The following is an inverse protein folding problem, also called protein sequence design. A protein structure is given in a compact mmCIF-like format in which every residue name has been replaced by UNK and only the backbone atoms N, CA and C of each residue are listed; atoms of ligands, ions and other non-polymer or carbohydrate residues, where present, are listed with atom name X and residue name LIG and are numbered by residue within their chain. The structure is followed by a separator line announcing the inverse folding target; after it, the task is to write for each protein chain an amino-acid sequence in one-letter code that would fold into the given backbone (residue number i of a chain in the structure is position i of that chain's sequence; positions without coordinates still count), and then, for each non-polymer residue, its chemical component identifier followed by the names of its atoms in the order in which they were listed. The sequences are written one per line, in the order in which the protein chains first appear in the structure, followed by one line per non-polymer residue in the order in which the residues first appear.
data_IF_417221981288
#
_entry.id   IF_417221981288
#
_cell.length_a   1.000
_cell.length_b   1.000
_cell.length_c   1.000
_cell.angle_alpha   90.00
_cell.angle_beta   90.00
_cell.angle_gamma   90.00
#
_symmetry.space_group_name_H-M   'P 1'
#
loop_
_entity.id
_entity.type
_entity.pdbx_description
1 polymer ?
#
# COMPACT_ATOMS: atom_id res chain seq x y z
N UNK A 1 -13.64 12.03 -8.84
CA UNK A 1 -13.72 13.21 -10.47
C UNK A 1 -13.69 11.84 -11.14
N UNK A 2 -12.41 10.86 -11.30
CA UNK A 2 -12.42 9.65 -11.92
C UNK A 2 -13.30 8.97 -12.40
N UNK A 3 -14.66 8.73 -11.57
CA UNK A 3 -15.58 7.61 -11.71
C UNK A 3 -16.52 8.26 -12.71
N UNK A 4 -16.80 9.77 -12.35
CA UNK A 4 -17.65 10.54 -13.63
C UNK A 4 -17.71 10.54 -14.95
N UNK A 5 -15.40 10.79 -15.37
CA UNK A 5 -15.00 10.76 -16.32
C UNK A 5 -14.54 9.65 -17.11
N UNK A 6 -14.14 8.50 -16.68
CA UNK A 6 -14.17 7.25 -16.94
C UNK A 6 -15.49 6.56 -17.67
N UNK A 7 -15.36 6.20 -18.86
CA UNK A 7 -16.32 5.56 -19.59
C UNK A 7 -17.58 6.80 -20.29
N UNK A 8 -17.40 8.24 -20.01
CA UNK A 8 -17.64 9.31 -20.97
C UNK A 8 -17.42 9.27 -22.10
N UNK A 9 -17.97 8.78 -23.41
CA UNK A 9 -17.56 9.14 -24.45
C UNK A 9 -17.81 10.05 -25.36
N UNK A 10 -19.58 11.32 -24.61
CA UNK A 10 -20.09 12.22 -25.09
C UNK A 10 -19.67 13.27 -23.74
N UNK A 11 -19.85 14.19 -24.33
CA UNK A 11 -19.61 15.71 -23.46
C UNK A 11 -21.08 15.63 -22.64
N UNK A 12 -21.98 15.43 -23.05
CA UNK A 12 -23.04 15.69 -22.15
C UNK A 12 -23.64 14.41 -21.37
N UNK A 13 -22.78 13.70 -21.53
CA UNK A 13 -22.95 12.50 -20.82
C UNK A 13 -22.49 12.55 -19.30
N UNK A 14 -21.45 13.50 -19.01
CA UNK A 14 -21.06 14.01 -18.41
C UNK A 14 -21.82 15.32 -17.22
N UNK A 15 -22.50 15.73 -17.64
CA UNK A 15 -23.47 16.99 -17.20
C UNK A 15 -24.52 15.79 -16.69
N UNK A 16 -25.04 15.19 -17.60
CA UNK A 16 -26.27 14.67 -16.98
C UNK A 16 -26.05 13.45 -16.01
N UNK A 17 -24.91 13.09 -15.41
CA UNK A 17 -24.11 12.10 -14.92
C UNK A 17 -24.17 13.16 -12.98
N UNK A 18 -23.47 14.24 -13.67
CA UNK A 18 -24.03 15.34 -12.77
C UNK A 18 -24.57 15.61 -11.85
N UNK A 19 -25.55 16.12 -12.90
CA UNK A 19 -26.96 16.69 -12.61
C UNK A 19 -28.19 15.09 -11.58
N UNK A 20 -27.36 14.17 -12.21
CA UNK A 20 -28.14 12.87 -11.22
C UNK A 20 -27.39 12.72 -9.80
N UNK A 21 -26.41 12.90 -9.85
CA UNK A 21 -25.50 12.46 -8.48
C UNK A 21 -26.19 13.90 -7.70
N UNK A 22 -26.38 15.04 -8.11
CA UNK A 22 -26.64 16.50 -7.55
C UNK A 22 -27.88 16.13 -7.21
N UNK A 23 -29.30 15.28 -7.96
CA UNK A 23 -30.48 15.86 -7.09
C UNK A 23 -30.57 14.48 -6.48
N UNK A 24 -29.52 13.95 -6.54
CA UNK A 24 -29.66 12.48 -5.30
C UNK A 24 -29.78 13.01 -4.01
N UNK A 25 -28.16 13.88 -4.34
CA UNK A 25 -27.79 14.52 -2.99
C UNK A 25 -28.97 15.43 -2.22
N UNK A 26 -29.70 16.04 -3.42
CA UNK A 26 -31.05 17.03 -2.83
C UNK A 26 -32.52 16.49 -2.40
N UNK A 27 -32.84 15.25 -2.98
CA UNK A 27 -33.90 14.52 -2.58
C UNK A 27 -33.43 13.49 -1.30
N UNK A 28 -32.23 13.87 -1.21
CA UNK A 28 -32.15 12.77 0.58
C UNK A 28 -32.67 13.21 1.53
N UNK A 29 -32.99 12.24 2.13
CA UNK A 29 -34.01 13.12 3.28
C UNK A 29 -32.78 12.99 4.75
N UNK A 30 -31.88 12.60 4.25
CA UNK A 30 -30.46 12.79 5.34
C UNK A 30 -28.78 13.76 4.43
N UNK A 31 -28.75 14.94 5.04
CA UNK A 31 -28.12 16.18 4.87
C UNK A 31 -26.68 15.53 4.32
N UNK A 32 -26.16 15.67 2.82
CA UNK A 32 -25.34 14.61 2.36
C UNK A 32 -24.33 16.13 2.22
N UNK A 33 -22.94 15.64 2.42
CA UNK A 33 -21.84 16.63 2.34
C UNK A 33 -20.89 15.78 1.29
N UNK A 34 -20.66 16.75 0.25
CA UNK A 34 -20.21 16.14 -1.12
C UNK A 34 -18.62 16.86 -1.27
N UNK A 35 -17.75 15.64 -1.02
CA UNK A 35 -16.17 16.09 -0.97
C UNK A 35 -15.80 16.01 -2.94
N UNK A 36 -15.31 17.10 -2.87
CA UNK A 36 -14.65 17.13 -5.00
C UNK A 36 -13.58 17.59 -4.93
N UNK A 37 -12.90 16.31 -4.84
CA UNK A 37 -11.46 16.48 -5.75
C UNK A 37 -11.06 16.79 -6.61
N UNK A 38 -9.85 17.72 -6.98
CA UNK A 38 -9.28 18.80 -7.55
C UNK A 38 -10.80 19.56 -8.38
N UNK A 39 -11.20 20.30 -7.83
CA UNK A 39 -12.63 21.08 -7.57
C UNK A 39 -12.66 22.27 -8.91
N UNK A 40 -11.20 22.63 -9.22
CA UNK A 40 -11.12 23.43 -9.69
C UNK A 40 -11.04 22.86 -11.51
N UNK A 41 -11.13 21.81 -11.74
CA UNK A 41 -11.68 20.80 -12.90
C UNK A 41 -13.14 21.34 -13.17
N UNK A 42 -13.65 21.15 -12.08
CA UNK A 42 -14.92 21.74 -12.77
C UNK A 42 -15.55 23.25 -12.62
N UNK A 43 -14.83 23.72 -12.46
CA UNK A 43 -15.16 25.09 -12.13
C UNK A 43 -13.86 25.95 -13.32
N UNK A 44 -12.76 25.40 -13.21
CA UNK A 44 -11.84 26.28 -14.36
C UNK A 44 -12.06 25.84 -16.08
N UNK A 45 -13.01 24.38 -16.34
CA UNK A 45 -13.03 24.15 -17.63
C UNK A 45 -12.87 25.25 -18.30
N UNK A 46 -14.14 26.31 -18.20
CA UNK A 46 -14.49 27.66 -18.68
C UNK A 46 -13.34 28.98 -19.48
N UNK A 47 -12.51 28.30 -18.67
CA UNK A 47 -11.32 29.53 -19.18
C UNK A 47 -9.91 29.34 -19.68
N UNK A 48 -10.19 28.40 -20.45
CA UNK A 48 -8.75 28.07 -21.70
C UNK A 48 -9.69 26.96 -22.51
N UNK A 49 -10.17 27.24 -23.78
CA UNK A 49 -10.26 26.33 -24.94
C UNK A 49 -11.55 26.18 -25.38
N UNK A 50 -12.11 26.09 -26.68
CA UNK A 50 -13.39 25.65 -27.15
C UNK A 50 -14.22 24.03 -26.68
N UNK A 51 -13.71 23.97 -25.59
CA UNK A 51 -14.18 22.31 -25.30
C UNK A 51 -14.26 22.49 -23.33
N UNK A 52 -14.96 23.82 -22.97
CA UNK A 52 -15.06 23.75 -21.86
C UNK A 52 -16.78 22.96 -21.34
N UNK A 53 -16.42 22.38 -20.73
CA UNK A 53 -17.65 21.74 -19.32
C UNK A 53 -18.44 22.39 -18.54
N UNK A 54 -19.48 22.89 -18.70
CA UNK A 54 -20.34 23.97 -18.17
C UNK A 54 -20.69 23.55 -16.83
N UNK A 55 -19.89 22.57 -15.76
CA UNK A 55 -20.34 22.19 -14.46
C UNK A 55 -20.71 23.38 -13.43
N UNK A 56 -19.76 24.38 -13.26
CA UNK A 56 -19.88 25.78 -12.99
C UNK A 56 -21.15 26.00 -13.10
N UNK A 57 -22.05 26.36 -14.09
CA UNK A 57 -23.13 27.12 -14.11
C UNK A 57 -24.57 25.64 -13.52
N UNK A 58 -23.95 24.45 -13.59
CA UNK A 58 -24.98 23.50 -12.48
C UNK A 58 -24.77 23.90 -11.29
N UNK A 59 -23.82 23.99 -10.62
CA UNK A 59 -23.35 23.74 -9.29
C UNK A 59 -23.33 25.42 -8.91
N UNK A 60 -23.33 26.81 -9.17
CA UNK A 60 -23.43 27.90 -8.97
C UNK A 60 -24.88 28.10 -8.47
N UNK A 61 -26.36 27.89 -8.77
CA UNK A 61 -27.23 27.97 -8.14
C UNK A 61 -27.87 27.36 -7.19
N UNK A 62 -27.04 25.40 -6.87
CA UNK A 62 -27.33 24.83 -5.84
C UNK A 62 -26.49 25.21 -4.20
N UNK A 63 -25.47 26.08 -4.94
CA UNK A 63 -24.27 26.54 -3.76
C UNK A 63 -24.92 27.98 -3.38
N UNK A 64 -25.46 28.55 -3.62
CA UNK A 64 -26.34 30.19 -3.62
C UNK A 64 -27.41 30.05 -2.80
N UNK A 65 -28.53 28.78 -3.25
CA UNK A 65 -29.44 28.75 -2.42
C UNK A 65 -29.06 27.27 -1.27
N UNK A 66 -27.99 27.19 -1.29
CA UNK A 66 -27.47 26.38 0.24
C UNK A 66 -28.32 24.68 0.09
N UNK A 67 -28.29 24.29 -1.17
CA UNK A 67 -29.17 23.07 -1.64
C UNK A 67 -27.75 21.88 -1.20
N UNK A 68 -26.71 22.54 -2.08
CA UNK A 68 -25.48 21.76 -1.94
C UNK A 68 -24.75 21.98 -0.97
N UNK A 69 -24.39 21.05 0.03
CA UNK A 69 -23.02 21.22 0.60
C UNK A 69 -21.72 20.81 0.21
N UNK A 70 -21.06 21.42 -0.16
CA UNK A 70 -19.93 20.81 -0.71
C UNK A 70 -18.44 20.92 0.23
N UNK A 71 -17.06 19.80 0.61
CA UNK A 71 -15.49 20.58 0.69
C UNK A 71 -15.16 20.11 -0.80
N UNK A 72 -14.72 21.27 -1.45
CA UNK A 72 -13.50 21.04 -2.10
C UNK A 72 -12.24 21.01 -2.28
N UNK A 73 -11.24 20.27 -2.80
CA UNK A 73 -9.72 20.69 -2.73
C UNK A 73 -9.25 20.46 -4.00
N UNK A 74 -8.36 21.76 -3.82
CA UNK A 74 -7.43 22.35 -5.46
C UNK A 74 -6.04 22.89 -4.67
N UNK A 75 -5.25 22.83 -5.56
CA UNK A 75 -3.80 23.73 -5.09
C UNK A 75 -4.47 25.14 -5.29
N UNK A 76 -3.23 25.80 -4.01
CA UNK A 76 -3.86 27.40 -4.58
C UNK A 76 -3.21 28.56 -5.57
N UNK A 77 -2.75 27.50 -6.49
CA UNK A 77 -2.82 28.34 -8.09
C UNK A 77 -3.83 28.52 -8.67
N UNK A 78 -4.36 27.12 -8.82
CA UNK A 78 -5.94 26.34 -9.33
C UNK A 78 -6.77 27.13 -8.74
N UNK A 79 -7.18 27.73 -7.37
CA UNK A 79 -7.47 28.36 -6.48
C UNK A 79 -7.87 29.61 -7.04
N UNK A 80 -6.54 30.23 -7.16
CA UNK A 80 -6.51 31.98 -7.35
C UNK A 80 -6.94 31.96 -8.91
N UNK A 81 -6.83 30.99 -10.06
CA UNK A 81 -6.71 30.88 -11.78
C UNK A 81 -8.13 30.63 -11.75
N UNK A 82 -9.51 29.82 -10.96
CA UNK A 82 -10.56 29.77 -11.14
C UNK A 82 -11.56 29.95 -10.12
N UNK A 83 -11.53 29.93 -9.27
CA UNK A 83 -11.99 29.93 -7.94
C UNK A 83 -12.66 31.90 -7.33
N UNK A 84 -11.28 32.22 -7.56
CA UNK A 84 -11.11 33.62 -6.83
C UNK A 84 -11.36 34.63 -7.99
N UNK A 85 -11.21 34.38 -8.79
CA UNK A 85 -11.87 35.49 -10.46
C UNK A 85 -13.38 35.14 -10.63
N UNK A 86 -14.27 34.60 -9.99
CA UNK A 86 -15.05 34.24 -10.01
C UNK A 86 -16.25 34.87 -8.77
N UNK A 87 -16.64 35.96 -9.00
CA UNK A 87 -17.20 36.28 -7.37
C UNK A 87 -18.76 35.84 -6.85
N UNK A 88 -18.94 34.21 -7.70
CA UNK A 88 -20.16 33.51 -7.23
C UNK A 88 -19.48 32.65 -6.21
N UNK A 89 -18.15 31.85 -6.73
CA UNK A 89 -17.64 30.91 -5.84
C UNK A 89 -16.78 31.78 -4.56
N UNK A 90 -16.35 32.71 -4.59
CA UNK A 90 -15.31 33.19 -3.76
C UNK A 90 -16.32 33.59 -2.75
N UNK A 91 -17.49 34.34 -2.62
CA UNK A 91 -18.49 34.47 -1.65
C UNK A 91 -19.14 33.23 -1.05
N UNK A 92 -18.79 32.26 -1.82
CA UNK A 92 -20.15 30.81 -1.49
C UNK A 92 -18.72 29.98 -1.00
N UNK A 93 -17.39 29.78 -0.80
CA UNK A 93 -16.32 29.07 -0.79
C UNK A 93 -15.18 29.82 0.54
N UNK A 94 -15.37 28.69 1.96
CA UNK A 94 -14.50 29.59 2.91
C UNK A 94 -12.85 28.87 2.66
N UNK A 95 -12.06 29.51 2.17
CA UNK A 95 -10.75 29.35 2.18
C UNK A 95 -10.29 28.62 3.75
N UNK A 96 -9.85 27.08 3.34
CA UNK A 96 -9.11 26.36 4.24
C UNK A 96 -8.08 25.91 3.80
N UNK A 97 -6.83 26.89 4.39
CA UNK A 97 -5.64 26.42 3.68
C UNK A 97 -4.67 25.38 4.58
N UNK A 98 -4.56 24.39 3.75
CA UNK A 98 -3.99 22.53 4.24
C UNK A 98 -1.95 23.31 4.17
N UNK A 99 -1.57 23.46 4.86
CA UNK A 99 -0.11 23.16 4.43
C UNK A 99 0.45 22.37 4.45
N UNK A 100 1.74 21.85 3.92
CA UNK A 100 2.77 20.83 4.37
C UNK A 100 3.05 20.65 5.52
N UNK A 101 3.14 19.66 6.21
CA UNK A 101 3.24 19.13 7.85
C UNK A 101 4.60 19.29 8.01
N UNK A 102 5.32 20.15 9.27
CA UNK A 102 7.05 19.24 9.52
C UNK A 102 7.33 18.61 8.89
N UNK A 103 8.25 17.66 9.78
CA UNK A 103 9.23 16.84 9.76
C UNK A 103 8.56 16.09 10.89
N UNK A 104 8.58 16.52 12.40
CA UNK A 104 8.26 16.81 13.01
C UNK A 104 6.40 15.89 13.27
N UNK A 105 5.60 16.64 12.70
CA UNK A 105 4.56 16.35 12.48
C UNK A 105 3.90 14.93 11.49
N UNK A 106 4.69 15.10 10.36
CA UNK A 106 5.09 13.91 9.35
C UNK A 106 5.18 12.61 10.12
N UNK A 107 6.59 12.62 11.25
CA UNK A 107 6.18 11.03 11.90
C UNK A 107 5.46 11.18 12.61
N UNK A 108 4.70 11.89 13.31
CA UNK A 108 3.49 11.49 13.96
C UNK A 108 2.38 10.84 13.32
N UNK A 109 2.55 11.40 12.03
CA UNK A 109 1.62 11.45 11.14
C UNK A 109 1.93 9.43 10.41
N UNK A 110 2.86 8.94 10.68
CA UNK A 110 3.68 7.87 10.21
C UNK A 110 3.24 6.66 11.31
N UNK A 111 3.71 7.02 12.28
CA UNK A 111 3.43 6.53 13.51
C UNK A 111 2.08 6.07 13.91
N UNK A 112 1.15 7.20 13.72
CA UNK A 112 0.08 6.83 13.33
C UNK A 112 -1.11 5.89 12.74
N UNK A 113 -0.52 5.62 11.26
CA UNK A 113 -0.50 4.60 10.50
C UNK A 113 0.30 3.81 10.42
N UNK A 114 1.00 3.56 11.13
CA UNK A 114 2.08 2.62 11.56
C UNK A 114 1.76 1.14 11.43
N UNK A 115 0.56 0.73 12.29
CA UNK A 115 -0.04 -0.21 12.66
C UNK A 115 -0.64 -1.29 11.26
N UNK A 116 -1.46 0.46 10.45
CA UNK A 116 -1.86 -0.63 9.48
C UNK A 116 -1.06 -0.56 8.22
N UNK A 117 -0.02 -0.25 8.46
CA UNK A 117 0.98 -0.93 6.99
C UNK A 117 1.47 -2.45 7.74
N UNK A 118 2.49 -2.46 8.76
CA UNK A 118 2.27 -3.59 9.39
C UNK A 118 1.62 -4.71 9.40
N UNK A 119 0.18 -4.53 9.68
CA UNK A 119 -0.86 -6.06 9.25
C UNK A 119 -1.21 -5.70 8.04
N UNK A 120 -0.99 -4.90 7.01
CA UNK A 120 -1.33 -5.06 5.71
C UNK A 120 -0.20 -5.98 5.28
N UNK A 121 1.24 -5.80 5.27
CA UNK A 121 2.12 -6.27 5.16
C UNK A 121 3.11 -7.65 5.43
N UNK A 122 2.52 -7.91 7.32
CA UNK A 122 2.61 -9.11 7.90
C UNK A 122 4.51 -8.48 8.40
N UNK A 123 4.70 -7.53 8.71
CA UNK A 123 5.95 -7.46 9.10
C UNK A 123 5.87 -6.06 10.47
N UNK A 124 7.19 -5.92 10.86
CA UNK A 124 7.28 -4.62 11.68
C UNK A 124 8.45 -3.63 11.20
N UNK A 125 7.46 -2.28 11.38
CA UNK A 125 8.29 -1.37 11.15
C UNK A 125 8.97 -0.30 12.21
N UNK A 126 10.22 -0.28 12.15
CA UNK A 126 10.71 0.34 13.42
C UNK A 126 10.88 1.73 13.53
N UNK A 127 10.97 2.47 14.26
CA UNK A 127 11.04 4.31 14.60
C UNK A 127 11.99 4.80 13.72
N UNK A 128 13.44 3.74 13.43
CA UNK A 128 14.55 4.63 13.35
C UNK A 128 13.77 4.65 11.81
N UNK A 129 13.02 3.57 11.13
CA UNK A 129 12.93 3.43 9.65
C UNK A 129 12.00 4.41 9.21
N UNK A 130 10.85 5.02 10.08
CA UNK A 130 9.93 6.27 9.97
C UNK A 130 10.95 7.43 9.82
N UNK A 131 11.51 7.77 10.96
CA UNK A 131 12.85 8.57 11.24
C UNK A 131 13.66 8.84 9.96
N UNK A 132 13.99 7.86 9.21
CA UNK A 132 14.83 7.87 8.08
C UNK A 132 14.01 8.13 7.18
N UNK A 133 12.70 7.33 6.77
CA UNK A 133 12.14 7.43 5.86
C UNK A 133 11.68 9.52 5.48
N UNK A 134 11.25 9.98 6.86
CA UNK A 134 10.83 11.50 6.66
C UNK A 134 12.12 12.19 6.45
N UNK A 135 13.32 12.00 6.95
CA UNK A 135 14.11 12.92 6.77
C UNK A 135 14.81 12.38 5.26
N UNK A 136 14.87 11.75 4.48
CA UNK A 136 15.18 11.25 3.24
C UNK A 136 14.10 11.53 2.08
N UNK A 137 13.25 11.61 2.30
CA UNK A 137 11.98 12.03 1.37
C UNK A 137 12.00 13.29 1.57
N UNK A 138 12.47 14.38 2.69
CA UNK A 138 12.40 15.55 2.69
C UNK A 138 14.03 16.08 1.77
N UNK A 139 14.71 15.40 2.44
CA UNK A 139 15.75 16.08 1.17
C UNK A 139 16.29 15.36 -0.08
N UNK A 140 15.70 14.75 -0.45
CA UNK A 140 16.42 14.08 -1.69
C UNK A 140 14.98 13.88 -2.28
N UNK A 141 13.59 13.77 -2.74
CA UNK A 141 12.32 14.09 -3.72
C UNK A 141 11.78 15.23 -3.46
N UNK A 142 12.37 16.21 -4.35
CA UNK A 142 12.05 17.22 -4.62
C UNK A 142 10.90 17.29 -5.48
N UNK A 143 9.77 17.94 -5.71
CA UNK A 143 8.30 17.89 -6.41
C UNK A 143 7.51 17.26 -5.73
N UNK A 144 7.90 16.56 -4.94
CA UNK A 144 6.44 16.16 -3.91
C UNK A 144 6.71 16.56 -2.58
N UNK A 145 5.22 17.18 -1.91
CA UNK A 145 5.34 17.44 -0.23
C UNK A 145 4.76 16.68 0.59
N UNK A 146 5.49 16.12 1.94
CA UNK A 146 5.09 15.57 3.27
C UNK A 146 3.85 15.67 3.37
N UNK A 147 3.19 14.44 3.68
CA UNK A 147 3.43 13.56 4.01
C UNK A 147 3.80 12.75 3.34
N UNK A 148 3.03 12.60 2.38
CA UNK A 148 2.71 11.58 1.15
C UNK A 148 4.15 10.67 0.37
N UNK A 149 4.94 11.82 0.44
CA UNK A 149 6.26 11.47 -0.02
C UNK A 149 6.93 10.53 0.92
N UNK A 150 6.93 10.56 2.26
CA UNK A 150 7.46 9.80 3.12
C UNK A 150 6.46 8.26 3.74
N UNK A 151 4.98 8.40 3.32
CA UNK A 151 4.22 7.36 3.43
C UNK A 151 4.58 6.53 2.10
N UNK A 152 4.83 6.96 1.08
CA UNK A 152 5.03 6.43 -0.27
C UNK A 152 6.63 5.40 -0.20
N UNK A 153 7.59 6.10 0.21
CA UNK A 153 8.78 5.67 0.52
C UNK A 153 8.45 4.09 1.34
N UNK A 154 7.51 4.32 2.88
CA UNK A 154 7.32 3.46 3.63
C UNK A 154 7.12 2.18 3.16
N UNK A 155 5.76 2.69 2.11
CA UNK A 155 4.87 1.44 1.30
C UNK A 155 5.90 0.50 0.23
N UNK A 156 6.78 1.30 -0.20
CA UNK A 156 7.53 0.66 -0.92
C UNK A 156 8.79 -0.20 -0.68
N UNK A 157 8.80 0.15 0.87
CA UNK A 157 9.89 -0.71 1.53
C UNK A 157 9.54 -1.75 2.24
N UNK A 158 7.95 -1.55 2.66
CA UNK A 158 7.13 -3.00 3.09
C UNK A 158 6.91 -3.87 1.77
N UNK A 159 6.48 -2.77 0.75
CA UNK A 159 6.23 -4.40 -0.63
C UNK A 159 7.72 -4.82 -0.93
N UNK A 160 8.73 -4.48 -0.69
CA UNK A 160 9.84 -4.99 -1.16
C UNK A 160 10.43 -6.01 -0.13
N UNK A 161 9.82 -6.01 1.28
CA UNK A 161 10.71 -6.83 2.27
C UNK A 161 9.64 -7.94 1.62
N UNK A 162 8.10 -7.38 1.81
CA UNK A 162 7.03 -8.63 1.56
C UNK A 162 7.20 -9.49 0.58
N UNK A 163 8.03 -8.68 -0.77
CA UNK A 163 7.70 -9.85 -2.01
C UNK A 163 9.36 -10.25 -1.82
N UNK A 164 9.98 -10.05 -0.97
CA UNK A 164 11.35 -11.13 -0.55
C UNK A 164 11.05 -12.16 0.26
N UNK A 165 10.12 -11.54 1.84
CA UNK A 165 10.10 -12.92 2.28
C UNK A 165 9.38 -13.90 1.61
N UNK A 166 8.33 -13.27 0.80
CA UNK A 166 7.26 -14.57 0.18
C UNK A 166 8.15 -15.59 -0.67
N UNK A 167 9.52 -15.18 -1.14
CA UNK A 167 10.05 -15.45 -2.55
C UNK A 167 11.58 -16.46 -1.33
N UNK A 168 11.53 -17.46 -1.97
CA UNK A 168 12.67 -18.33 -1.21
C UNK A 168 13.46 -17.79 -1.46
N UNK A 169 14.62 -17.57 0.15
CA UNK A 169 15.51 -17.26 0.27
C UNK A 169 16.64 -17.40 -0.46
N UNK A 170 17.44 -16.48 -1.44
CA UNK A 170 18.80 -16.45 -2.13
C UNK A 170 19.56 -17.67 -1.66
N UNK A 171 20.05 -17.72 -0.92
CA UNK A 171 20.77 -18.77 -0.30
C UNK A 171 20.72 -20.08 -0.26
N UNK A 172 19.02 -20.37 -0.37
CA UNK A 172 18.35 -21.50 -0.82
C UNK A 172 18.16 -22.09 -1.78
N UNK A 173 17.90 -20.81 -3.03
CA UNK A 173 18.15 -20.86 -4.63
C UNK A 173 19.30 -21.07 -4.92
N UNK A 174 20.40 -20.64 -4.85
CA UNK A 174 21.76 -21.07 -4.64
C UNK A 174 22.30 -22.29 -4.37
N UNK A 175 22.06 -22.62 -3.36
CA UNK A 175 22.55 -24.19 -2.83
C UNK A 175 21.58 -25.14 -3.41
N UNK A 176 20.26 -24.57 -4.24
CA UNK A 176 19.36 -26.09 -5.09
C UNK A 176 20.42 -25.80 -6.29
N UNK A 177 20.80 -24.78 -6.88
CA UNK A 177 21.17 -24.72 -7.74
C UNK A 177 22.80 -25.31 -8.24
N UNK A 178 23.58 -25.44 -7.13
CA UNK A 178 24.56 -25.86 -6.77
C UNK A 178 24.37 -27.52 -6.78
N UNK A 179 23.37 -27.97 -6.19
CA UNK A 179 23.06 -29.25 -5.72
C UNK A 179 22.89 -29.54 -7.08
N UNK A 180 21.90 -28.66 -8.29
CA UNK A 180 21.64 -29.42 -9.16
C UNK A 180 22.76 -29.45 -10.34
N UNK A 181 23.73 -28.51 -10.06
CA UNK A 181 24.64 -28.82 -10.82
C UNK A 181 25.71 -30.01 -10.67
N UNK A 182 25.75 -30.04 -9.43
CA UNK A 182 26.79 -31.55 -8.95
C UNK A 182 26.14 -32.53 -9.12
N UNK A 183 24.65 -32.97 -9.64
CA UNK A 183 24.13 -34.20 -9.27
C UNK A 183 24.23 -34.19 -10.72
N UNK A 184 24.32 -33.41 -12.17
CA UNK A 184 24.34 -33.67 -13.28
C UNK A 184 25.71 -34.28 -13.56
N UNK A 185 26.86 -33.64 -13.03
CA UNK A 185 28.14 -33.54 -13.19
C UNK A 185 28.23 -34.98 -12.89
N UNK A 186 27.81 -35.41 -11.41
CA UNK A 186 28.09 -36.70 -11.05
C UNK A 186 27.11 -37.96 -11.77
N UNK A 187 26.00 -37.87 -13.04
CA UNK A 187 25.41 -38.63 -13.64
C UNK A 187 25.95 -38.96 -14.81
N UNK A 188 27.31 -37.61 -15.15
CA UNK A 188 28.01 -37.37 -16.13
C UNK A 188 29.25 -38.40 -16.39
N UNK A 189 29.70 -38.00 -14.73
CA UNK A 189 31.05 -39.08 -14.13
C UNK A 189 30.60 -40.61 -14.28
N UNK A 190 29.16 -40.64 -13.70
CA UNK A 190 28.94 -42.17 -13.58
C UNK A 190 28.47 -43.15 -15.22
N UNK A 191 28.72 -42.13 -15.92
CA UNK A 191 28.68 -42.40 -17.44
C UNK A 191 29.71 -42.98 -18.20
N UNK A 192 30.65 -42.10 -18.28
CA UNK A 192 32.05 -41.98 -18.36
C UNK A 192 32.68 -43.04 -17.89
N UNK A 193 32.51 -43.21 -16.57
CA UNK A 193 32.99 -44.59 -15.44
C UNK A 193 32.57 -45.83 -16.61
N UNK A 194 31.75 -45.73 -18.04
CA UNK A 194 31.54 -47.20 -18.42
C UNK A 194 32.17 -47.86 -19.72
N UNK A 195 32.81 -46.90 -19.85
CA UNK A 195 33.05 -46.41 -21.41
C UNK A 195 35.00 -46.30 -21.03
N UNK A 196 35.88 -45.97 -19.91
CA UNK A 196 36.60 -45.39 -19.76
C UNK A 196 38.48 -46.52 -19.64
N UNK A 197 39.51 -46.85 -19.53
CA UNK A 197 40.39 -47.38 -19.10
C UNK A 197 40.78 -47.11 -17.46
N UNK A 198 41.66 -48.17 -17.02
CA UNK A 198 41.72 -48.12 -15.29
C UNK A 198 42.24 -47.27 -14.34
N UNK A 199 43.07 -46.34 -15.22
CA UNK A 199 43.75 -44.77 -14.83
C UNK A 199 42.99 -44.02 -14.91
N UNK A 200 42.14 -43.43 -15.69
CA UNK A 200 40.71 -42.72 -15.74
C UNK A 200 39.39 -42.94 -14.77
N UNK A 201 39.35 -44.12 -14.77
CA UNK A 201 38.35 -44.62 -13.54
C UNK A 201 38.69 -44.25 -12.84
N UNK A 202 40.38 -44.26 -11.96
CA UNK A 202 40.51 -43.99 -10.56
C UNK A 202 40.74 -42.27 -10.31
N UNK A 203 40.54 -41.45 -11.36
CA UNK A 203 40.57 -40.07 -11.07
C UNK A 203 38.88 -39.45 -11.12
N UNK A 204 38.32 -40.32 -12.05
CA UNK A 204 36.72 -40.29 -11.91
C UNK A 204 35.90 -40.83 -10.53
N UNK A 205 36.16 -41.84 -9.94
CA UNK A 205 35.95 -42.29 -8.56
C UNK A 205 36.34 -41.27 -7.43
N UNK A 206 38.05 -40.44 -7.49
CA UNK A 206 38.30 -39.64 -6.50
C UNK A 206 37.20 -38.27 -6.84
N UNK A 207 37.03 -37.71 -7.89
CA UNK A 207 35.79 -36.79 -8.14
C UNK A 207 34.52 -37.08 -7.78
N UNK A 208 33.72 -38.21 -7.82
CA UNK A 208 32.32 -38.36 -7.22
C UNK A 208 32.86 -38.59 -5.96
N UNK A 209 34.02 -38.83 -5.11
CA UNK A 209 34.00 -38.43 -3.46
C UNK A 209 33.46 -37.53 -2.82
N UNK A 210 34.65 -36.41 -4.04
CA UNK A 210 34.35 -35.16 -3.76
C UNK A 210 32.82 -34.39 -3.99
N UNK A 211 32.02 -34.78 -4.77
CA UNK A 211 30.66 -34.50 -5.38
C UNK A 211 29.56 -34.85 -4.38
N UNK A 212 30.47 -35.92 -4.00
CA UNK A 212 29.44 -36.24 -2.55
C UNK A 212 29.64 -35.92 -1.34
N UNK A 213 30.85 -35.37 -0.97
CA UNK A 213 31.16 -34.57 0.17
C UNK A 213 30.14 -33.46 0.20
N UNK A 214 30.01 -32.47 -0.86
CA UNK A 214 29.68 -31.12 -1.07
C UNK A 214 28.19 -31.63 -1.53
N UNK A 215 27.82 -32.41 -1.92
CA UNK A 215 26.01 -32.85 -1.68
C UNK A 215 25.92 -33.10 -0.18
N UNK A 216 26.51 -34.19 0.47
CA UNK A 216 26.42 -33.84 1.72
C UNK A 216 26.15 -32.52 2.43
N UNK A 217 27.02 -31.65 2.13
CA UNK A 217 27.64 -30.70 2.99
C UNK A 217 26.17 -29.57 2.54
N UNK A 218 26.09 -29.11 1.37
CA UNK A 218 25.16 -28.80 0.85
C UNK A 218 23.89 -29.21 1.23
N UNK A 219 23.35 -30.51 1.64
CA UNK A 219 21.69 -31.04 1.72
C UNK A 219 21.43 -30.56 3.84
N UNK A 220 23.05 -30.60 3.88
CA UNK A 220 22.67 -30.72 5.40
C UNK A 220 22.17 -28.76 5.74
N UNK A 221 22.87 -28.35 4.92
CA UNK A 221 22.98 -26.47 4.98
C UNK A 221 21.41 -26.07 4.63
N UNK A 222 21.27 -26.74 3.51
CA UNK A 222 19.53 -26.21 2.52
C UNK A 222 18.79 -26.86 4.10
N UNK A 223 18.95 -28.29 4.85
CA UNK A 223 18.09 -28.54 5.36
C UNK A 223 17.84 -27.65 6.53
N UNK A 224 18.88 -27.12 7.00
CA UNK A 224 19.25 -26.03 8.35
C UNK A 224 17.85 -24.44 8.09
N UNK A 225 18.49 -24.30 6.70
CA UNK A 225 17.59 -23.31 6.02
C UNK A 225 16.36 -23.39 5.70
N UNK A 226 15.79 -24.64 5.24
CA UNK A 226 14.75 -25.07 4.96
C UNK A 226 13.83 -24.56 6.71
N UNK A 227 14.24 -25.67 7.63
CA UNK A 227 13.68 -25.36 9.01
C UNK A 227 13.19 -23.97 9.43
N UNK A 228 14.62 -22.91 9.39
CA UNK A 228 14.63 -22.21 9.73
C UNK A 228 12.86 -20.88 9.23
N UNK A 229 13.55 -21.16 7.58
CA UNK A 229 12.46 -20.24 6.77
C UNK A 229 11.05 -20.67 6.97
N UNK A 230 10.64 -22.11 7.20
CA UNK A 230 9.18 -22.59 7.67
C UNK A 230 8.79 -21.99 8.86
N UNK A 231 9.33 -22.04 9.69
CA UNK A 231 9.13 -21.64 11.11
C UNK A 231 8.96 -20.05 11.25
N UNK A 232 10.01 -19.40 10.59
CA UNK A 232 9.80 -17.86 10.56
C UNK A 232 8.68 -17.29 9.34
N UNK A 233 7.96 -18.48 8.38
CA UNK A 233 7.01 -18.19 7.80
C UNK A 233 5.28 -18.25 8.44
N UNK A 234 5.87 -19.77 8.95
CA UNK A 234 4.55 -19.87 10.18
C UNK A 234 4.60 -18.80 11.13
N UNK A 235 5.19 -18.56 12.07
CA UNK A 235 4.91 -17.55 12.44
C UNK A 235 4.38 -15.75 11.97
N UNK A 236 4.73 -15.88 10.89
CA UNK A 236 4.28 -14.85 10.33
C UNK A 236 2.78 -14.59 9.49
N UNK A 237 2.29 -16.06 8.88
CA UNK A 237 0.91 -16.03 8.91
C UNK A 237 0.23 -15.85 9.94
N UNK A 238 0.73 -16.66 11.41
CA UNK A 238 -0.16 -16.35 12.37
C UNK A 238 -0.37 -15.07 12.87
N UNK A 239 0.59 -14.54 12.53
CA UNK A 239 0.22 -13.07 12.89
C UNK A 239 -0.36 -12.31 12.19
N UNK A 240 -0.12 -12.59 10.91
CA UNK A 240 -1.46 -11.70 10.00
C UNK A 240 -2.75 -12.54 10.08
N UNK A 241 -2.88 -13.59 10.41
CA UNK A 241 -4.43 -13.78 10.83
C UNK A 241 -4.77 -12.83 12.04
N UNK A 242 -4.12 -12.82 13.44
CA UNK A 242 -4.39 -12.41 14.21
C UNK A 242 -4.75 -11.00 14.03
N UNK A 243 -3.85 -10.16 13.39
CA UNK A 243 -3.84 -8.74 13.09
C UNK A 243 -5.18 -8.69 12.56
N UNK A 244 -5.65 -9.33 11.50
CA UNK A 244 -6.59 -9.34 10.55
C UNK A 244 -8.16 -9.55 11.28
N UNK A 245 -8.39 -10.36 12.29
CA UNK A 245 -9.03 -10.21 13.42
C UNK A 245 -9.05 -9.39 14.83
N UNK A 246 -8.11 -8.85 14.83
CA UNK A 246 -8.47 -7.81 15.87
C UNK A 246 -8.63 -6.45 15.03
N UNK A 247 -8.39 -5.71 13.63
CA UNK A 247 -8.89 -5.23 13.13
C UNK A 247 -10.26 -5.06 12.88
N UNK A 248 -10.74 -6.18 12.61
CA UNK A 248 -12.44 -6.61 12.34
C UNK A 248 -13.15 -6.52 13.70
N UNK A 249 -12.41 -6.80 14.76
CA UNK A 249 -13.04 -6.81 16.22
C UNK A 249 -13.40 -5.21 16.60
N UNK A 250 -11.88 -4.55 15.77
CA UNK A 250 -11.92 -3.14 16.28
C UNK A 250 -13.27 -2.32 15.58
N UNK A 251 -12.92 -2.36 14.56
CA UNK A 251 -14.27 -1.83 13.69
C UNK A 251 -15.44 -2.80 13.91
N UNK A 252 -15.85 -4.05 14.51
CA UNK A 252 -17.01 -4.73 15.21
C UNK A 252 -17.53 -3.57 16.36
N UNK A 253 -16.37 -3.25 17.31
CA UNK A 253 -16.92 -2.52 18.35
C UNK A 253 -16.92 -1.12 18.72
N UNK A 254 -16.72 -0.50 17.67
CA UNK A 254 -16.86 1.14 17.44
C UNK A 254 -18.24 1.01 16.02
N UNK A 255 -19.14 -0.21 15.69
CA UNK A 255 -20.22 0.07 15.14
C UNK A 255 -20.89 -0.85 15.32
N UNK A 256 -21.17 -1.62 16.58
CA UNK A 256 -21.81 -2.24 16.71
C UNK A 256 -22.95 -0.69 18.13
N UNK A 257 -24.10 -0.90 18.36
CA UNK A 257 -25.01 -0.23 19.13
C UNK A 257 -25.37 -1.46 20.55
N UNK A 258 -24.89 -2.28 20.45
CA UNK A 258 -24.81 -3.27 21.93
C UNK A 258 -23.83 -1.97 22.64
N UNK A 259 -23.62 -1.94 23.55
CA UNK A 259 -22.87 -1.45 24.71
C UNK A 259 -21.87 -2.73 25.39
N UNK A 260 -22.62 -3.70 25.75
CA UNK A 260 -22.18 -5.00 26.80
C UNK A 260 -21.40 -5.58 25.77
N UNK A 261 -21.61 -5.73 24.30
CA UNK A 261 -20.52 -6.41 23.21
C UNK A 261 -20.02 -5.48 23.16
N UNK A 262 -20.02 -4.21 22.73
CA UNK A 262 -18.77 -3.16 22.96
C UNK A 262 -17.64 -3.13 23.70
N UNK A 263 -18.24 -3.37 25.07
CA UNK A 263 -17.26 -3.12 26.15
C UNK A 263 -16.70 -4.39 26.36
N UNK A 264 -17.17 -6.20 25.42
CA UNK A 264 -16.30 -7.08 26.26
C UNK A 264 -15.79 -6.69 24.46
N UNK A 265 -15.43 -6.59 23.83
CA UNK A 265 -14.52 -6.78 22.74
C UNK A 265 -13.18 -5.53 23.04
N UNK A 266 -13.48 -4.35 23.73
CA UNK A 266 -12.72 -3.35 23.83
C UNK A 266 -11.73 -3.68 25.34
N UNK A 267 -12.24 -4.48 26.13
CA UNK A 267 -11.24 -3.94 27.31
C UNK A 267 -11.07 -5.63 27.35
N UNK A 268 -11.72 -6.87 26.68
CA UNK A 268 -11.02 -8.50 26.99
C UNK A 268 -10.71 -8.55 25.80
N UNK A 269 -11.64 -9.02 24.33
CA UNK A 269 -11.09 -9.77 23.58
C UNK A 269 -9.86 -9.25 22.91
N UNK A 270 -9.80 -7.82 22.47
CA UNK A 270 -8.88 -6.95 21.52
C UNK A 270 -7.33 -7.12 22.37
N UNK A 271 -7.64 -6.41 23.75
CA UNK A 271 -6.46 -6.66 24.60
C UNK A 271 -5.75 -8.22 24.91
N UNK A 272 -6.62 -9.29 24.87
CA UNK A 272 -6.12 -10.72 24.94
C UNK A 272 -5.20 -10.99 23.67
N UNK A 273 -6.24 -10.53 22.62
CA UNK A 273 -5.53 -10.76 21.03
C UNK A 273 -3.92 -10.16 20.80
N UNK A 274 -4.00 -9.08 21.33
CA UNK A 274 -2.46 -8.00 20.67
C UNK A 274 -1.73 -8.29 22.43
N UNK A 275 -2.17 -8.95 23.01
CA UNK A 275 -1.04 -9.56 24.13
C UNK A 275 -0.55 -10.96 23.70
N UNK A 276 -1.16 -11.61 22.67
CA UNK A 276 -1.19 -12.79 21.81
C UNK A 276 -0.22 -12.45 20.90
N UNK A 277 -0.48 -11.08 20.13
CA UNK A 277 0.72 -11.15 19.42
C UNK A 277 2.19 -10.23 19.53
N UNK A 278 2.04 -9.79 20.67
CA UNK A 278 3.99 -9.61 21.25
C UNK A 278 4.15 -10.15 21.74
N UNK A 279 3.48 -11.82 22.11
CA UNK A 279 4.46 -12.97 22.69
C UNK A 279 5.03 -14.19 21.39
#
# INVERSE_FOLDING_TARGET
MGALIAGAQYRGQFEERLKAVIKEVKESKIPIILFIDEIHTVLGAGATGEGAMDAANILKPMLSRGELRCIGATTLEEYRKYVEKDPAFERRFQQVYVKEPSEENTLYILRGIREKYENHYGLTITDSALVSATTLSKRYINGRFLPDKAIDLVDEACATLFTQKNSQPEEIDKLERRETQLNVEKIALERDIKESDEDHNKMIKERLQEIEKELSENKEKLTKLRINYEKEKGGSEEMKELATKIEAMKHKAESTKDLEVAADLKYYAIPEAEKRMKN
#
